data_IF_272554890747
#
_entry.id   IF_272554890747
#
_cell.length_a   1.000
_cell.length_b   1.000
_cell.length_c   1.000
_cell.angle_alpha   90.00
_cell.angle_beta   90.00
_cell.angle_gamma   90.00
#
_symmetry.space_group_name_H-M   'P 1'
#
loop_
_entity.id
_entity.type
_entity.pdbx_description
1 polymer ?
#
# COMPACT_ATOMS: atom_id res chain seq x y z
N UNK A 1 -14.32 2.61 -10.47
CA UNK A 1 -13.11 4.23 -10.24
C UNK A 1 -11.49 3.75 -9.82
N UNK A 2 -10.66 4.50 -10.81
CA UNK A 2 -9.67 4.51 -11.16
C UNK A 2 -8.71 6.03 -10.28
N UNK A 3 -7.64 5.65 -9.35
CA UNK A 3 -7.32 7.09 -9.05
C UNK A 3 -5.79 6.82 -9.40
N UNK A 4 -5.04 7.69 -9.48
CA UNK A 4 -3.73 7.91 -10.27
C UNK A 4 -3.00 7.35 -11.50
N UNK A 5 -2.32 7.62 -12.10
CA UNK A 5 -1.76 6.71 -13.59
C UNK A 5 -0.50 5.82 -13.23
N UNK A 6 -0.33 4.87 -13.88
CA UNK A 6 1.22 4.19 -13.86
C UNK A 6 1.94 4.77 -13.57
N UNK A 7 2.38 5.84 -14.86
CA UNK A 7 3.82 5.95 -15.11
C UNK A 7 4.15 6.72 -13.58
N UNK A 8 3.12 7.72 -12.86
CA UNK A 8 3.28 8.47 -11.54
C UNK A 8 4.05 7.12 -10.19
N UNK A 9 3.97 6.15 -10.94
CA UNK A 9 4.67 5.24 -9.26
C UNK A 9 6.08 5.33 -9.28
N UNK A 10 6.78 5.83 -10.72
CA UNK A 10 8.17 5.90 -10.83
C UNK A 10 8.49 7.03 -9.80
N UNK A 11 7.78 7.77 -9.90
CA UNK A 11 7.72 9.23 -9.04
C UNK A 11 6.89 9.36 -7.60
N UNK A 12 6.91 8.03 -7.11
CA UNK A 12 6.31 7.99 -5.98
C UNK A 12 4.74 8.36 -5.41
N UNK A 13 3.94 8.09 -6.90
CA UNK A 13 2.54 8.12 -7.06
C UNK A 13 1.97 6.33 -6.81
N UNK A 14 1.15 6.54 -6.54
CA UNK A 14 0.25 4.98 -6.40
C UNK A 14 -0.80 4.98 -7.40
N UNK A 15 -1.29 3.34 -7.84
CA UNK A 15 -2.38 3.43 -8.52
C UNK A 15 -3.73 3.01 -7.49
N UNK A 16 -4.87 3.33 -7.33
CA UNK A 16 -5.86 2.40 -6.38
C UNK A 16 -7.52 2.35 -7.48
N UNK A 17 -7.79 1.13 -7.54
CA UNK A 17 -8.75 0.60 -8.52
C UNK A 17 -10.10 0.13 -7.68
N UNK A 18 -10.61 0.81 -7.72
CA UNK A 18 -12.03 -0.42 -7.02
C UNK A 18 -12.54 -1.60 -8.26
N UNK A 19 -12.46 -2.88 -7.10
CA UNK A 19 -12.82 -4.22 -7.57
C UNK A 19 -14.31 -4.08 -7.53
N UNK A 20 -14.83 -5.05 -8.48
CA UNK A 20 -16.35 -5.61 -8.36
C UNK A 20 -16.54 -6.47 -6.75
N UNK A 21 -17.56 -6.68 -7.15
CA UNK A 21 -17.80 -7.65 -5.90
C UNK A 21 -18.68 -8.70 -5.67
N UNK A 22 -18.29 -9.48 -6.83
CA UNK A 22 -18.58 -10.85 -7.33
C UNK A 22 -17.14 -11.27 -7.85
N UNK A 23 -17.69 -12.64 -8.30
CA UNK A 23 -16.52 -13.45 -8.43
C UNK A 23 -15.59 -13.07 -9.66
N UNK A 24 -16.21 -12.00 -10.54
CA UNK A 24 -14.84 -11.23 -11.03
C UNK A 24 -14.26 -10.79 -10.89
N UNK A 25 -14.05 -10.38 -9.40
CA UNK A 25 -13.14 -8.98 -9.00
C UNK A 25 -11.39 -9.90 -8.90
N UNK A 26 -11.54 -11.37 -8.62
CA UNK A 26 -10.27 -11.73 -9.49
C UNK A 26 -9.79 -11.70 -10.61
N UNK A 27 -10.61 -11.89 -11.50
CA UNK A 27 -10.28 -11.41 -12.81
C UNK A 27 -9.83 -9.97 -13.12
N UNK A 28 -10.66 -9.18 -12.69
CA UNK A 28 -10.21 -7.73 -12.95
C UNK A 28 -9.27 -7.15 -12.19
N UNK A 29 -8.45 -8.05 -10.85
CA UNK A 29 -7.30 -7.53 -10.24
C UNK A 29 -6.06 -8.07 -11.02
N UNK A 30 -6.38 -9.22 -11.86
CA UNK A 30 -5.40 -10.00 -13.08
C UNK A 30 -4.89 -9.21 -13.84
N UNK A 31 -6.33 -8.49 -14.57
CA UNK A 31 -6.27 -7.56 -15.81
C UNK A 31 -5.61 -5.91 -15.38
N UNK A 32 -5.78 -5.47 -14.22
CA UNK A 32 -5.14 -4.33 -13.60
C UNK A 32 -4.14 -4.70 -13.64
N UNK A 33 -4.01 -5.37 -12.66
CA UNK A 33 -1.88 -5.88 -12.33
C UNK A 33 -1.16 -5.70 -13.86
N UNK A 34 -1.48 -6.59 -14.35
CA UNK A 34 -0.94 -7.10 -15.91
C UNK A 34 -0.86 -5.64 -16.58
N UNK A 35 -1.91 -4.78 -16.72
CA UNK A 35 -1.84 -3.35 -17.82
C UNK A 35 -0.48 -2.55 -17.05
N UNK A 36 -1.03 -1.96 -15.35
CA UNK A 36 0.15 -1.33 -15.09
C UNK A 36 1.16 -1.92 -15.02
N UNK A 37 1.91 -3.31 -14.46
CA UNK A 37 3.24 -3.78 -14.59
C UNK A 37 3.72 -4.08 -16.02
N UNK A 38 2.85 -3.95 -16.79
CA UNK A 38 3.33 -3.67 -18.77
C UNK A 38 4.14 -2.76 -18.57
N UNK A 39 2.70 -1.71 -18.30
CA UNK A 39 3.30 -0.48 -18.40
C UNK A 39 4.49 0.35 -17.45
N UNK A 40 4.93 -0.20 -16.86
CA UNK A 40 5.89 -0.07 -15.81
C UNK A 40 7.10 -0.88 -16.13
N UNK A 41 7.47 -1.58 -17.44
CA UNK A 41 8.14 -2.41 -18.09
C UNK A 41 8.69 -3.30 -16.82
N UNK A 42 7.71 -4.41 -16.63
CA UNK A 42 8.15 -5.42 -15.75
C UNK A 42 8.25 -6.84 -17.36
N UNK A 43 9.02 -7.43 -16.51
CA UNK A 43 9.16 -8.93 -17.85
C UNK A 43 7.26 -10.12 -17.67
N UNK A 44 7.43 -10.34 -18.55
CA UNK A 44 6.02 -11.22 -18.80
C UNK A 44 6.15 -12.53 -17.81
N UNK A 45 6.85 -13.05 -16.90
CA UNK A 45 7.15 -14.05 -16.33
C UNK A 45 6.89 -13.38 -14.69
N UNK A 46 7.17 -12.08 -14.37
CA UNK A 46 6.97 -11.43 -12.58
C UNK A 46 5.28 -10.99 -12.97
N UNK A 47 5.07 -10.38 -14.20
CA UNK A 47 3.87 -10.16 -14.28
C UNK A 47 2.32 -11.53 -14.41
N UNK A 48 2.96 -13.01 -14.57
CA UNK A 48 2.05 -13.62 -14.46
C UNK A 48 2.23 -14.43 -12.93
N UNK A 49 3.46 -13.89 -12.23
CA UNK A 49 3.56 -14.62 -11.15
C UNK A 49 2.63 -13.11 -9.84
N UNK A 50 2.85 -12.23 -10.87
CA UNK A 50 1.81 -10.88 -9.85
C UNK A 50 0.30 -11.21 -10.16
N UNK A 51 -0.10 -11.72 -11.59
CA UNK A 51 -1.31 -11.81 -11.47
C UNK A 51 -1.95 -13.16 -10.63
N UNK A 52 -1.25 -14.27 -10.54
CA UNK A 52 -1.59 -15.19 -9.49
C UNK A 52 -1.67 -14.78 -8.03
N UNK A 53 -1.10 -14.35 -7.42
CA UNK A 53 -0.53 -13.57 -6.12
C UNK A 53 -2.13 -12.84 -5.66
N UNK A 54 -1.94 -11.55 -6.74
CA UNK A 54 -2.83 -10.94 -6.64
C UNK A 54 -4.79 -11.53 -6.88
N UNK A 55 -4.85 -12.55 -7.48
CA UNK A 55 -6.12 -13.44 -7.61
C UNK A 55 -6.37 -14.14 -6.51
N UNK A 56 -5.29 -14.59 -5.66
CA UNK A 56 -5.44 -15.43 -4.19
C UNK A 56 -6.26 -14.20 -3.45
N UNK A 57 -5.66 -12.99 -3.12
CA UNK A 57 -5.79 -11.96 -2.27
C UNK A 57 -6.88 -11.13 -2.50
N UNK A 58 -7.35 -11.03 -4.22
CA UNK A 58 -8.61 -10.77 -4.58
C UNK A 58 -9.95 -11.71 -4.00
N UNK A 59 -9.66 -12.91 -4.21
CA UNK A 59 -10.73 -13.71 -4.16
C UNK A 59 -10.63 -14.17 -2.41
N UNK A 60 -9.51 -14.00 -1.89
CA UNK A 60 -9.88 -13.92 0.06
C UNK A 60 -11.22 -12.80 0.04
N UNK A 61 -10.23 -11.22 -0.41
CA UNK A 61 -10.91 -10.39 -0.06
C UNK A 61 -12.63 -10.14 -0.56
N UNK A 62 -13.04 -10.87 -1.62
CA UNK A 62 -14.71 -11.19 -1.97
C UNK A 62 -14.66 -11.83 -1.27
N UNK A 63 -14.67 -13.44 -0.90
CA UNK A 63 -14.59 -13.75 -0.18
C UNK A 63 -15.11 -13.58 1.51
N UNK A 64 -14.53 -13.11 2.01
CA UNK A 64 -14.52 -12.16 3.36
C UNK A 64 -15.06 -11.06 3.27
N UNK A 65 -15.20 -10.27 2.43
CA UNK A 65 -15.58 -8.65 2.56
C UNK A 65 -17.24 -8.35 3.14
N UNK A 66 -16.79 -7.54 3.90
CA UNK A 66 -18.44 -6.63 4.34
C UNK A 66 -19.04 -6.43 3.30
N UNK A 67 -20.29 -6.52 3.15
CA UNK A 67 -21.07 -6.62 2.01
C UNK A 67 -21.44 -5.18 2.09
N UNK A 68 -20.57 -3.96 2.75
CA UNK A 68 -20.76 -2.64 3.00
C UNK A 68 -20.05 -1.85 1.79
N UNK A 69 -18.76 -2.41 1.62
CA UNK A 69 -18.08 -1.54 0.72
C UNK A 69 -17.52 -2.81 -0.39
N UNK A 70 -16.77 -1.93 -1.32
CA UNK A 70 -15.79 -3.00 -2.66
C UNK A 70 -14.58 -2.90 -2.21
N UNK A 71 -13.71 -4.25 -2.62
CA UNK A 71 -12.69 -4.49 -2.40
C UNK A 71 -11.88 -3.02 -3.12
N UNK A 72 -10.87 -3.14 -2.67
CA UNK A 72 -9.95 -2.47 -3.75
C UNK A 72 -8.58 -2.61 -3.72
N UNK A 73 -7.82 -2.61 -5.48
CA UNK A 73 -6.53 -3.06 -5.65
C UNK A 73 -5.74 -1.64 -5.78
N UNK A 74 -4.31 -1.36 -4.93
CA UNK A 74 -3.48 -0.57 -4.99
C UNK A 74 -2.14 -1.20 -5.51
N UNK A 75 -1.51 -0.48 -6.17
CA UNK A 75 -0.31 -0.10 -6.77
C UNK A 75 0.97 0.52 -5.91
N UNK A 76 2.01 1.13 -5.54
CA UNK A 76 3.08 1.50 -5.53
C UNK A 76 4.17 0.89 -5.62
N UNK A 77 5.20 1.81 -5.68
CA UNK A 77 7.16 1.36 -5.51
C UNK A 77 7.36 1.96 -4.11
N UNK A 78 8.24 1.08 -3.60
CA UNK A 78 9.10 1.37 -2.57
C UNK A 78 10.86 1.12 -3.19
N UNK A 79 11.28 1.78 -2.33
CA UNK A 79 13.05 2.14 -2.41
C UNK A 79 13.72 1.59 -1.40
N UNK A 80 12.71 1.52 0.05
CA UNK A 80 13.26 1.02 1.18
C UNK A 80 12.64 0.02 1.99
N UNK A 81 13.30 -1.17 2.76
CA UNK A 81 14.35 -1.26 2.57
C UNK A 81 15.14 -2.43 1.43
N UNK A 82 14.33 -2.07 0.05
CA UNK A 82 14.26 -2.91 -1.15
C UNK A 82 13.64 -2.12 -2.00
N UNK A 83 14.23 -2.45 -3.25
CA UNK A 83 13.64 -1.54 -4.78
C UNK A 83 12.35 -2.36 -4.67
N UNK A 84 11.19 -2.74 -4.42
CA UNK A 84 9.95 -3.31 -4.51
C UNK A 84 8.60 -2.92 -4.96
N UNK A 85 7.98 -3.54 -6.21
CA UNK A 85 6.62 -3.24 -6.41
C UNK A 85 5.80 -3.50 -4.90
N UNK A 86 4.94 -2.87 -4.25
CA UNK A 86 3.75 -2.80 -3.66
C UNK A 86 2.64 -3.28 -3.87
N UNK A 87 1.92 -4.36 -4.41
CA UNK A 87 0.52 -4.98 -4.34
C UNK A 87 -0.46 -5.20 -3.13
N UNK A 88 -1.05 -4.74 -3.03
CA UNK A 88 -2.45 -4.28 -1.80
C UNK A 88 -3.38 -4.88 -2.12
N UNK A 89 -4.66 -5.05 -1.72
CA UNK A 89 -6.29 -5.53 -1.48
C UNK A 89 -6.09 -5.21 -0.53
N UNK A 90 -7.36 -4.22 -0.75
CA UNK A 90 -7.89 -3.96 0.72
C UNK A 90 -9.44 -4.59 0.86
N UNK A 91 -9.71 -4.37 1.76
CA UNK A 91 -11.76 -4.55 2.35
C UNK A 91 -11.64 -4.09 3.54
N UNK A 92 -13.07 -3.57 3.88
CA UNK A 92 -13.30 -2.95 5.08
C UNK A 92 -14.01 -3.65 6.52
N UNK A 93 -13.46 -5.33 5.91
CA UNK A 93 -13.71 -6.15 6.94
C UNK A 93 -12.57 -6.23 8.17
N UNK A 94 -13.17 -5.73 9.17
CA UNK A 94 -11.37 -5.68 10.82
C UNK A 94 -11.68 -6.95 11.17
N UNK A 95 -12.42 -7.70 11.07
CA UNK A 95 -12.41 -8.81 12.29
C UNK A 95 -11.52 -10.48 11.82
N UNK A 96 -11.54 -10.27 10.53
CA UNK A 96 -11.39 -11.42 9.65
C UNK A 96 -10.02 -11.42 9.50
N UNK A 97 -8.74 -12.15 9.62
CA UNK A 97 -7.62 -11.81 9.49
C UNK A 97 -7.33 -12.65 8.27
N UNK A 98 -6.40 -13.08 7.00
CA UNK A 98 -6.11 -14.03 6.25
C UNK A 98 -5.39 -14.87 7.05
N UNK A 99 -5.91 -16.12 7.24
CA UNK A 99 -4.66 -16.94 8.21
C UNK A 99 -3.91 -17.76 7.28
N UNK A 100 -2.38 -18.20 7.62
CA UNK A 100 -1.90 -18.87 6.57
C UNK A 100 -2.39 -20.55 7.34
N UNK A 101 -3.27 -21.54 6.56
CA UNK A 101 -3.64 -22.99 6.70
C UNK A 101 -2.47 -23.18 6.62
N UNK A 102 -1.55 -24.31 7.96
CA UNK A 102 -1.37 -25.95 7.21
C UNK A 102 -2.49 -26.48 7.21
N UNK A 103 -2.67 -26.35 5.70
CA UNK A 103 -3.83 -26.96 5.04
C UNK A 103 -3.64 -28.51 5.26
N UNK A 104 -4.49 -29.65 5.94
CA UNK A 104 -4.52 -31.03 5.44
C UNK A 104 -4.80 -30.97 3.97
N UNK A 105 -4.74 -32.15 3.10
CA UNK A 105 -4.09 -32.16 1.72
C UNK A 105 -5.52 -31.56 0.80
N UNK A 106 -6.73 -31.77 1.60
CA UNK A 106 -8.31 -31.44 0.95
C UNK A 106 -8.51 -30.08 1.43
N UNK A 107 -8.40 -28.93 2.25
CA UNK A 107 -8.72 -27.77 2.73
C UNK A 107 -8.42 -27.13 1.51
N UNK A 108 -8.65 -26.32 0.38
CA UNK A 108 -8.63 -25.15 -0.73
C UNK A 108 -8.06 -23.57 0.04
N UNK A 109 -8.87 -23.57 1.41
CA UNK A 109 -8.77 -22.26 2.14
C UNK A 109 -7.63 -21.72 2.27
N UNK A 110 -6.65 -22.54 2.57
CA UNK A 110 -4.93 -21.97 3.19
C UNK A 110 -4.40 -21.81 1.99
N UNK A 111 -4.49 -22.50 0.55
CA UNK A 111 -3.44 -22.56 0.03
C UNK A 111 -3.35 -20.87 -0.69
N UNK A 112 -4.21 -20.19 -0.95
CA UNK A 112 -3.87 -18.78 -1.23
C UNK A 112 -2.56 -18.01 -0.69
N UNK A 113 -2.66 -17.82 0.51
CA UNK A 113 -1.90 -17.38 1.07
C UNK A 113 -0.13 -18.16 1.13
N UNK A 114 -0.25 -19.17 0.64
CA UNK A 114 1.10 -20.01 0.54
C UNK A 114 1.72 -19.88 -0.74
N UNK A 115 0.91 -19.97 -1.49
CA UNK A 115 1.03 -19.16 -3.20
C UNK A 115 1.15 -17.91 -3.12
N UNK A 116 0.71 -16.80 -2.82
CA UNK A 116 1.72 -15.78 -2.51
C UNK A 116 2.90 -15.43 -2.12
N UNK A 117 2.57 -16.25 -0.79
CA UNK A 117 4.27 -16.51 -0.24
C UNK A 117 5.46 -17.20 -0.76
N UNK A 118 5.13 -18.10 -1.83
CA UNK A 118 5.68 -19.09 -2.90
C UNK A 118 6.32 -17.61 -3.99
N UNK A 119 5.53 -16.69 -4.27
CA UNK A 119 5.15 -16.03 -5.63
C UNK A 119 6.46 -14.48 -5.20
N UNK A 120 6.02 -14.26 -3.76
CA UNK A 120 6.72 -12.83 -3.26
C UNK A 120 7.70 -12.65 -2.59
N UNK A 121 8.92 -11.80 -3.03
CA UNK A 121 9.65 -11.47 -2.06
C UNK A 121 9.01 -11.10 -0.61
N UNK A 122 8.17 -10.12 -0.34
CA UNK A 122 7.27 -10.17 0.91
C UNK A 122 6.08 -10.21 1.18
N UNK A 123 5.82 -11.11 1.84
CA UNK A 123 4.08 -10.16 2.09
C UNK A 123 3.65 -10.07 3.61
N UNK A 124 2.36 -9.49 3.60
CA UNK A 124 1.86 -8.74 5.33
C UNK A 124 0.53 -8.85 5.00
N UNK A 125 0.23 -8.05 6.15
CA UNK A 125 -1.32 -7.65 6.47
C UNK A 125 -1.11 -6.32 7.34
N UNK A 126 -2.42 -5.32 7.51
CA UNK A 126 -2.18 -4.16 8.31
C UNK A 126 -3.73 -3.74 8.46
N UNK A 127 -4.40 -3.39 9.20
CA UNK A 127 -5.08 -2.05 9.29
C UNK A 127 -4.60 -0.98 8.62
N UNK A 128 -5.94 -0.39 7.83
CA UNK A 128 -5.77 0.88 7.00
C UNK A 128 -6.89 1.51 6.81
N UNK A 129 -6.71 2.87 5.91
CA UNK A 129 -8.41 2.91 5.22
C UNK A 129 -8.35 2.80 3.53
N UNK A 130 -9.71 2.61 3.32
CA UNK A 130 -10.23 3.13 2.13
C UNK A 130 -9.23 4.15 1.00
N UNK A 131 -8.40 4.14 -0.23
CA UNK A 131 -7.92 4.83 -0.97
C UNK A 131 -9.27 5.95 -1.34
N UNK A 132 -10.03 5.35 -1.61
CA UNK A 132 -11.77 5.52 -2.55
C UNK A 132 -12.76 6.48 -1.79
N UNK A 133 -12.62 6.01 -0.66
CA UNK A 133 -14.26 6.53 0.62
C UNK A 133 -13.66 6.85 2.09
N UNK A 134 -12.29 6.63 1.89
CA UNK A 134 -12.00 6.65 3.65
C UNK A 134 -12.41 5.61 4.64
N UNK A 135 -13.19 4.85 4.27
CA UNK A 135 -13.45 3.62 5.19
C UNK A 135 -12.64 2.98 6.12
N UNK A 136 -12.80 2.50 7.24
CA UNK A 136 -11.18 1.96 7.59
C UNK A 136 -11.33 0.66 7.73
N UNK A 137 -10.59 -0.56 7.71
CA UNK A 137 -10.44 -1.44 7.27
C UNK A 137 -9.26 -2.72 7.58
N UNK A 138 -8.67 -3.16 6.33
CA UNK A 138 -7.47 -4.10 6.60
C UNK A 138 -7.05 -3.88 5.27
N UNK A 139 -5.67 -4.22 4.78
CA UNK A 139 -4.70 -4.88 3.73
C UNK A 139 -4.31 -5.79 3.50
N UNK A 140 -4.24 -6.50 2.79
CA UNK A 140 -2.99 -7.96 2.96
C UNK A 140 -2.26 -7.55 1.47
N UNK A 141 -0.99 -7.72 1.62
CA UNK A 141 -0.08 -7.02 0.42
C UNK A 141 0.84 -7.96 0.65
N UNK A 142 1.66 -8.31 -1.05
CA UNK A 142 2.52 -8.61 -1.40
C UNK A 142 3.82 -7.84 -2.08
N UNK A 143 4.87 -8.50 -2.28
CA UNK A 143 5.82 -7.52 -3.04
C UNK A 143 6.81 -8.37 -4.07
N UNK A 144 7.02 -7.78 -5.31
CA UNK A 144 7.66 -8.18 -6.16
C UNK A 144 8.96 -7.02 -6.42
N UNK A 145 10.23 -7.77 -6.93
CA UNK A 145 11.39 -7.01 -7.25
C UNK A 145 10.55 -5.93 -8.33
N UNK A 146 11.66 -4.68 -8.00
CA UNK A 146 11.64 -3.57 -9.41
C UNK A 146 12.39 -4.03 -10.66
N UNK A 147 12.17 -4.07 -12.00
CA UNK A 147 13.30 -4.07 -12.96
C UNK A 147 14.35 -3.29 -12.71
N UNK A 148 15.10 -4.26 -13.29
CA UNK A 148 16.60 -3.44 -12.99
C UNK A 148 16.82 -2.01 -13.51
N UNK A 149 15.98 -1.64 -15.02
CA UNK A 149 15.86 -0.86 -15.63
C UNK A 149 14.88 0.45 -14.93
N UNK A 150 14.55 -0.10 -13.44
CA UNK A 150 13.60 1.10 -12.53
C UNK A 150 14.34 2.90 -12.64
N UNK A 151 14.05 3.48 -13.03
CA UNK A 151 14.01 4.72 -13.51
C UNK A 151 14.95 5.25 -11.83
N UNK A 152 16.04 5.17 -11.41
CA UNK A 152 16.49 6.51 -10.45
C UNK A 152 15.81 7.75 -10.83
N UNK A 153 15.25 8.49 -9.87
CA UNK A 153 14.68 9.34 -9.83
C UNK A 153 15.98 10.28 -9.11
N UNK A 154 16.60 10.47 -10.33
CA UNK A 154 17.62 11.50 -9.72
C UNK A 154 17.18 13.26 -9.70
N UNK A 155 16.06 13.47 -9.48
CA UNK A 155 15.46 14.32 -9.26
C UNK A 155 15.34 14.36 -7.32
N UNK A 156 15.97 15.16 -6.93
CA UNK A 156 15.57 15.32 -5.33
C UNK A 156 14.40 16.06 -5.66
N UNK A 157 13.50 15.20 -4.57
CA UNK A 157 12.32 15.99 -4.49
C UNK A 157 12.44 17.10 -3.58
N UNK A 158 12.18 18.30 -3.83
CA UNK A 158 11.94 18.91 -2.55
C UNK A 158 11.68 18.96 -1.61
N UNK A 159 11.74 18.83 -0.08
CA UNK A 159 10.67 18.60 0.90
C UNK A 159 9.71 19.49 1.11
N UNK A 160 10.04 20.58 0.98
CA UNK A 160 7.94 21.03 0.83
C UNK A 160 7.16 20.12 0.14
N UNK A 161 7.39 20.29 -1.24
CA UNK A 161 6.35 19.59 -2.36
C UNK A 161 6.23 18.00 -1.55
N UNK A 162 7.28 17.61 -1.17
CA UNK A 162 7.00 16.39 -0.49
C UNK A 162 6.34 16.03 0.87
N UNK A 163 6.10 17.22 1.74
CA UNK A 163 5.40 17.40 2.96
C UNK A 163 3.80 17.48 2.11
N UNK A 164 4.01 18.34 1.43
CA UNK A 164 2.32 19.18 0.71
C UNK A 164 1.76 17.27 0.59
N UNK A 165 2.59 16.85 -0.80
CA UNK A 165 1.86 15.61 -1.50
C UNK A 165 1.51 14.47 -0.10
N UNK A 166 2.57 14.34 0.98
CA UNK A 166 2.26 13.84 2.17
C UNK A 166 0.89 14.16 2.88
N UNK A 167 1.00 15.45 3.46
CA UNK A 167 -0.67 15.81 3.92
C UNK A 167 -1.77 15.80 3.06
N UNK A 168 -1.76 15.66 1.88
CA UNK A 168 -2.61 15.49 0.81
C UNK A 168 -3.02 13.60 1.02
N UNK A 169 -2.43 13.05 1.18
CA UNK A 169 -2.48 11.07 0.69
C UNK A 169 -2.73 11.03 2.36
N UNK A 170 -2.54 11.73 3.49
CA UNK A 170 -3.38 11.61 4.50
C UNK A 170 -4.57 11.90 4.75
N UNK A 171 -4.89 13.29 3.99
CA UNK A 171 -6.20 13.80 4.08
C UNK A 171 -7.29 13.25 3.47
N UNK A 172 -6.82 13.02 2.56
CA UNK A 172 -7.43 11.98 1.19
C UNK A 172 -8.05 10.32 2.11
N UNK A 173 -6.95 10.11 2.74
CA UNK A 173 -7.55 8.53 4.01
C UNK A 173 -8.37 8.62 4.70
N UNK A 174 -9.07 10.17 5.10
CA UNK A 174 -9.55 10.75 5.83
C UNK A 174 -8.47 10.87 7.73
N UNK A 175 -7.51 11.13 7.74
CA UNK A 175 -6.70 11.18 8.60
C UNK A 175 -6.20 12.72 8.85
N UNK A 176 -6.20 12.99 10.08
CA UNK A 176 -6.27 14.91 10.07
C UNK A 176 -4.92 14.68 10.23
N UNK A 177 -4.15 16.35 9.37
CA UNK A 177 -2.89 16.61 9.36
C UNK A 177 -2.76 17.46 9.14
N UNK A 178 -1.04 18.14 10.15
CA UNK A 178 -1.05 19.82 9.79
C UNK A 178 0.34 19.69 9.11
N UNK A 179 0.85 20.84 8.49
CA UNK A 179 2.24 20.69 7.96
C UNK A 179 2.79 22.24 8.24
N UNK A 180 3.83 22.76 8.95
CA UNK A 180 4.54 24.16 8.18
C UNK A 180 5.87 23.74 7.71
N UNK A 181 6.21 24.32 7.42
CA UNK A 181 7.68 24.58 6.67
C UNK A 181 8.24 25.62 7.25
N UNK A 182 9.90 25.87 7.42
CA UNK A 182 10.40 26.85 7.61
C UNK A 182 11.23 27.56 6.05
N UNK A 183 11.74 28.47 6.81
CA UNK A 183 12.82 28.81 5.10
C UNK A 183 13.65 28.45 5.34
N UNK A 184 14.34 27.21 5.36
CA UNK A 184 15.38 26.78 5.84
C UNK A 184 14.96 25.05 4.44
N UNK A 185 13.56 24.87 4.45
CA UNK A 185 13.02 23.82 3.50
C UNK A 185 12.98 22.85 3.86
N UNK A 186 12.73 22.79 5.65
CA UNK A 186 12.71 21.82 6.54
C UNK A 186 10.37 21.80 6.59
N UNK A 187 10.55 21.03 6.39
CA UNK A 187 8.81 21.08 7.00
C UNK A 187 8.60 19.98 7.97
N UNK A 188 7.87 20.04 9.03
CA UNK A 188 6.99 19.13 9.98
C UNK A 188 5.67 18.95 9.71
N UNK A 189 5.02 18.17 9.69
CA UNK A 189 3.66 17.49 9.56
C UNK A 189 3.49 17.04 11.12
N UNK A 190 2.12 17.57 11.22
CA UNK A 190 1.69 16.71 12.63
C UNK A 190 0.63 15.87 12.48
N UNK A 191 0.30 14.78 13.19
CA UNK A 191 -0.53 13.17 12.85
C UNK A 191 -0.65 13.14 14.37
N UNK A 192 -2.16 13.54 14.57
CA UNK A 192 -2.30 13.13 16.66
C UNK A 192 -1.25 13.55 17.20
N UNK A 193 -0.78 12.77 17.88
CA UNK A 193 0.66 12.46 18.34
C UNK A 193 2.08 12.43 18.13
N UNK A 194 2.02 12.38 16.64
CA UNK A 194 3.25 12.13 15.59
C UNK A 194 3.69 13.26 14.94
N UNK A 195 4.79 13.68 14.92
CA UNK A 195 5.74 14.43 14.18
C UNK A 195 5.98 13.66 13.27
N UNK A 196 6.05 14.17 12.10
CA UNK A 196 6.89 14.10 10.27
C UNK A 196 7.76 15.16 10.12
N UNK A 197 9.00 14.54 10.25
CA UNK A 197 10.35 15.57 9.56
C UNK A 197 10.36 15.42 8.40
N UNK A 198 10.05 16.18 7.28
CA UNK A 198 10.40 15.96 5.64
C UNK A 198 11.73 17.32 5.97
N UNK A 199 12.84 16.76 5.42
CA UNK A 199 14.08 16.84 5.04
C UNK A 199 14.85 16.21 3.85
N UNK A 200 15.74 17.19 3.09
CA UNK A 200 15.96 16.56 1.88
C UNK A 200 16.84 15.47 2.00
N UNK A 201 16.93 14.54 3.49
CA UNK A 201 17.45 13.25 3.43
C UNK A 201 16.30 12.31 3.59
N UNK A 202 15.11 12.49 3.46
CA UNK A 202 13.79 11.84 3.72
C UNK A 202 12.85 12.26 4.93
N UNK A 203 11.50 11.35 4.47
CA UNK A 203 10.60 11.42 6.04
C UNK A 203 11.16 10.95 7.28
N UNK A 204 11.05 11.19 8.53
CA UNK A 204 11.06 10.43 9.27
C UNK A 204 10.71 10.97 10.52
N UNK A 205 10.36 9.58 11.89
CA UNK A 205 9.58 10.30 12.78
C UNK A 205 10.30 9.55 13.55
N UNK A 206 9.62 9.62 14.96
CA UNK A 206 9.80 8.55 15.99
C UNK A 206 8.55 7.48 16.22
N UNK A 207 8.99 6.05 16.23
CA UNK A 207 8.31 5.09 16.81
C UNK A 207 8.53 4.66 18.49
N UNK A 208 7.99 3.52 18.84
CA UNK A 208 8.09 3.17 20.43
C UNK A 208 9.31 2.25 20.27
N UNK A 209 9.92 1.86 18.72
CA UNK A 209 11.20 1.08 18.33
C UNK A 209 12.10 1.84 17.90
N UNK A 210 11.90 3.20 18.38
CA UNK A 210 13.15 4.54 17.84
C UNK A 210 13.09 5.21 16.68
N UNK A 211 14.13 5.49 15.77
CA UNK A 211 13.57 6.37 14.29
C UNK A 211 13.46 5.66 13.53
N UNK A 212 12.26 6.08 12.92
CA UNK A 212 12.13 5.90 10.93
C UNK A 212 12.53 6.77 10.15
N UNK A 213 13.49 6.34 9.59
CA UNK A 213 13.75 7.41 8.02
C UNK A 213 13.27 6.68 6.75
N UNK A 214 12.60 7.15 5.98
CA UNK A 214 12.15 6.48 4.95
C UNK A 214 12.14 7.79 3.03
N UNK A 215 13.09 7.12 2.30
CA UNK A 215 13.10 8.26 0.63
C UNK A 215 12.17 9.20 0.55
N UNK A 216 11.98 10.76 0.65
CA UNK A 216 11.32 11.44 -0.48
C UNK A 216 10.48 10.60 -1.42
N UNK A 217 11.04 9.87 -2.16
CA UNK A 217 10.11 9.05 -3.47
C UNK A 217 9.33 7.93 -2.68
N UNK A 218 9.49 7.26 -1.47
CA UNK A 218 8.74 6.26 -0.67
C UNK A 218 7.67 6.94 -0.06
N UNK A 219 7.02 7.65 -0.61
CA UNK A 219 5.56 8.63 -0.32
C UNK A 219 4.77 7.79 0.04
N UNK A 220 4.22 6.75 -0.33
CA UNK A 220 3.18 6.09 -0.94
C UNK A 220 3.54 4.95 0.53
N UNK A 221 4.80 4.44 0.61
CA UNK A 221 5.17 3.47 1.88
C UNK A 221 4.84 4.22 3.19
N UNK A 222 5.04 5.71 2.77
CA UNK A 222 5.44 6.35 4.22
C UNK A 222 3.85 6.85 5.14
N UNK A 223 3.47 7.32 3.70
CA UNK A 223 1.75 7.52 3.94
C UNK A 223 1.00 6.22 4.93
N UNK A 224 1.26 5.16 4.31
CA UNK A 224 0.30 3.64 4.59
C UNK A 224 1.34 3.47 6.20
N UNK A 225 2.49 3.65 6.36
CA UNK A 225 3.00 3.36 7.69
C UNK A 225 2.05 4.03 8.45
N UNK A 226 1.69 5.68 8.12
CA UNK A 226 1.08 6.72 9.02
C UNK A 226 -0.40 5.97 9.33
N UNK A 227 -1.00 6.39 8.65
CA UNK A 227 -2.49 5.58 8.35
C UNK A 227 -2.69 4.31 9.13
N UNK A 228 -1.64 2.88 8.70
CA UNK A 228 -1.64 1.88 9.81
C UNK A 228 -1.62 2.52 10.84
N UNK A 229 -0.78 2.89 11.71
CA UNK A 229 -0.37 3.47 13.17
C UNK A 229 -1.40 3.67 13.42
N UNK A 230 -2.18 4.72 12.75
CA UNK A 230 -3.23 5.57 13.42
C UNK A 230 -4.43 4.40 13.51
N UNK A 231 -4.74 3.77 12.57
CA UNK A 231 -5.68 3.15 12.31
C UNK A 231 -5.54 1.92 13.60
N UNK A 232 -4.28 1.23 13.93
CA UNK A 232 -4.16 -0.11 15.14
C UNK A 232 -4.04 1.17 16.38
N UNK A 233 -3.54 2.19 16.39
CA UNK A 233 -4.15 3.17 17.62
C UNK A 233 -5.92 3.07 18.32
N UNK A 234 -6.79 3.28 16.82
CA UNK A 234 -7.58 3.36 17.33
C UNK A 234 -8.83 2.33 17.42
N UNK A 235 -8.10 1.20 16.93
CA UNK A 235 -9.23 0.01 17.03
C UNK A 235 -8.25 -0.30 19.12
N UNK A 236 -7.34 0.00 19.40
CA UNK A 236 -7.05 -0.48 20.84
C UNK A 236 -7.70 0.36 21.80
N UNK A 237 -8.23 1.42 21.14
CA UNK A 237 -9.28 2.73 22.31
C UNK A 237 -10.29 2.57 22.04
N UNK A 238 -11.22 1.25 21.26
CA UNK A 238 -12.15 0.92 21.25
C UNK A 238 -12.85 0.12 22.41
N UNK A 239 -13.61 0.58 23.29
CA UNK A 239 -14.58 0.37 24.82
C UNK A 239 -14.47 -1.20 24.63
#
# INVERSE_FOLDING_TARGET
MLTGRPADITTGGACAFQLPRDPSAASRARSLIAATMRDLGFATDTIDDAKLAVSELATNAHTHASSATRPELWVWARTHPARELVVSVFDAHRDTWPVSGNADLLDEHGKGLSIVAALATRTGSHFTRSRLNTTSGKCVWFTLPLPACWPTTAHAIAPKPASDNLLDALRSRGIPATGCSDDRGISVLTVAALNIWVAPTGFSWRCSRGYVRQPLIDLQETAERIVSRNETRQFHHQP
#
